data_IF_696482092119
#
_entry.id   IF_696482092119
#
_cell.length_a   1.000
_cell.length_b   1.000
_cell.length_c   1.000
_cell.angle_alpha   90.00
_cell.angle_beta   90.00
_cell.angle_gamma   90.00
#
_symmetry.space_group_name_H-M   'P 1'
#
loop_
_entity.id
_entity.type
_entity.pdbx_description
1 polymer ?
#
# COMPACT_ATOMS: atom_id res chain seq x y z
N UNK A 1 -23.66 -9.76 -2.46
CA UNK A 1 -22.70 -9.80 -2.29
C UNK A 1 -22.24 -8.08 -2.53
N UNK A 2 -21.54 -7.48 -1.44
CA UNK A 2 -20.89 -6.35 -1.43
C UNK A 2 -19.02 -6.65 -2.65
N UNK A 3 -18.99 -5.73 -3.57
CA UNK A 3 -17.62 -5.73 -4.07
C UNK A 3 -16.55 -5.80 -3.19
N UNK A 4 -15.34 -6.32 -3.18
CA UNK A 4 -14.32 -5.81 -2.54
C UNK A 4 -13.40 -5.09 -2.66
N UNK A 5 -12.46 -4.40 -2.21
CA UNK A 5 -11.31 -3.59 -2.34
C UNK A 5 -10.36 -4.19 -2.06
N UNK A 6 -9.30 -4.80 -2.33
CA UNK A 6 -8.07 -5.63 -2.36
C UNK A 6 -6.93 -4.35 -1.79
N UNK A 7 -6.33 -4.21 -0.62
CA UNK A 7 -5.05 -3.48 -0.09
C UNK A 7 -3.95 -4.41 0.23
N UNK A 8 -2.80 -3.98 -0.37
CA UNK A 8 -1.71 -5.04 -0.13
C UNK A 8 -0.70 -3.88 0.32
N UNK A 9 -0.28 -4.10 1.41
CA UNK A 9 1.28 -3.95 2.27
C UNK A 9 2.49 -4.46 2.35
N UNK A 10 3.05 -3.90 1.52
CA UNK A 10 4.56 -4.11 1.46
C UNK A 10 5.08 -3.61 2.48
N UNK A 11 5.61 -4.16 4.08
CA UNK A 11 6.24 -3.60 5.09
C UNK A 11 8.01 -3.93 5.10
N UNK A 12 8.51 -3.14 4.71
CA UNK A 12 10.15 -2.73 5.20
C UNK A 12 10.60 -3.24 6.52
N UNK A 13 11.31 -4.42 6.45
CA UNK A 13 11.84 -4.90 7.77
C UNK A 13 13.55 -4.93 7.50
N UNK A 14 13.92 -4.60 6.57
CA UNK A 14 15.47 -4.48 6.73
C UNK A 14 16.57 -3.31 7.70
N UNK A 15 17.37 -3.64 7.77
CA UNK A 15 18.10 -3.79 8.96
C UNK A 15 18.18 -1.90 8.74
N UNK A 16 18.35 -1.43 7.59
CA UNK A 16 18.23 0.28 7.78
C UNK A 16 16.67 0.72 8.46
N UNK A 17 15.69 0.03 8.52
CA UNK A 17 14.31 0.53 9.61
C UNK A 17 14.70 0.61 10.91
N UNK A 18 15.80 -0.40 10.98
CA UNK A 18 16.09 -0.15 12.63
C UNK A 18 16.37 0.92 13.55
N UNK A 19 15.61 1.42 14.69
CA UNK A 19 15.15 2.71 15.51
C UNK A 19 14.04 3.54 15.17
N UNK A 20 14.19 4.67 14.45
CA UNK A 20 13.31 6.31 14.13
C UNK A 20 12.19 5.31 12.88
N UNK A 21 12.82 4.88 11.95
CA UNK A 21 11.92 4.67 10.78
C UNK A 21 11.20 3.19 10.73
N UNK A 22 11.09 2.05 11.75
CA UNK A 22 10.14 0.90 12.14
C UNK A 22 9.40 1.96 13.16
N UNK A 23 10.14 2.34 14.03
CA UNK A 23 8.30 3.20 14.84
C UNK A 23 7.84 4.23 13.97
N UNK A 24 8.10 4.96 12.96
CA UNK A 24 7.83 5.81 11.75
C UNK A 24 6.55 4.75 10.87
N UNK A 25 7.17 3.97 10.55
CA UNK A 25 5.88 2.48 10.16
C UNK A 25 4.98 2.21 11.03
N UNK A 26 5.20 1.60 12.21
CA UNK A 26 4.42 0.75 12.93
C UNK A 26 3.43 1.89 13.46
N UNK A 27 3.81 3.68 13.62
CA UNK A 27 2.78 4.54 13.97
C UNK A 27 1.93 4.84 12.68
N UNK A 28 2.73 5.00 11.16
CA UNK A 28 2.13 5.31 9.85
C UNK A 28 1.05 3.78 10.05
N UNK A 29 1.08 2.91 9.96
CA UNK A 29 0.57 1.42 9.38
C UNK A 29 -0.76 1.55 10.58
N UNK A 30 -0.37 1.38 12.17
CA UNK A 30 -1.41 1.03 12.79
C UNK A 30 -2.65 2.48 12.65
N UNK A 31 -2.07 3.46 12.62
CA UNK A 31 -2.92 4.69 12.79
C UNK A 31 -3.78 4.60 11.49
N UNK A 32 -3.18 3.99 10.20
CA UNK A 32 -3.77 4.13 9.12
C UNK A 32 -4.79 3.07 9.12
N UNK A 33 -4.71 1.34 9.85
CA UNK A 33 -5.77 0.75 10.09
C UNK A 33 -6.62 1.29 11.29
N UNK A 34 -6.84 2.01 12.02
CA UNK A 34 -7.20 2.45 13.11
C UNK A 34 -8.49 3.55 12.35
N UNK A 35 -7.82 4.18 11.33
CA UNK A 35 -8.93 5.20 10.37
C UNK A 35 -9.56 4.23 9.59
N UNK A 36 -9.00 3.21 9.05
CA UNK A 36 -9.89 2.59 7.72
C UNK A 36 -10.88 1.72 8.73
N UNK A 37 -10.94 1.86 10.25
CA UNK A 37 -11.84 0.78 10.77
C UNK A 37 -13.07 1.68 11.65
N UNK A 38 -12.54 3.17 11.40
CA UNK A 38 -13.58 4.16 11.78
C UNK A 38 -14.43 4.88 10.58
N UNK A 39 -14.19 4.03 9.62
CA UNK A 39 -15.15 4.48 8.23
C UNK A 39 -16.05 2.72 8.33
N UNK A 40 -17.30 3.26 8.13
CA UNK A 40 -18.18 1.51 7.97
C UNK A 40 -17.93 1.09 6.48
N UNK A 41 -17.63 1.95 5.48
CA UNK A 41 -17.28 1.61 4.26
C UNK A 41 -16.35 0.58 4.52
N UNK A 42 -15.23 1.30 4.43
CA UNK A 42 -14.38 0.22 4.51
C UNK A 42 -14.35 -0.46 5.57
N UNK A 43 -14.88 -0.49 6.71
CA UNK A 43 -15.19 -1.97 7.57
C UNK A 43 -15.84 -3.19 6.51
N UNK A 44 -17.28 -2.68 5.73
CA UNK A 44 -17.79 -3.61 4.86
C UNK A 44 -16.56 -4.15 3.93
N UNK A 45 -16.20 -3.31 3.21
CA UNK A 45 -16.07 -3.93 1.75
C UNK A 45 -14.31 -4.20 1.53
N UNK A 46 -13.26 -3.76 2.64
CA UNK A 46 -11.64 -4.11 2.68
C UNK A 46 -11.52 -4.80 3.02
N UNK A 47 -10.49 -5.77 2.50
CA UNK A 47 -9.44 -6.43 2.64
C UNK A 47 -8.23 -6.02 2.41
N UNK A 48 -7.78 -6.94 3.11
CA UNK A 48 -5.92 -6.29 3.48
C UNK A 48 -5.16 -7.85 3.42
N UNK A 49 -4.31 -7.50 2.86
CA UNK A 49 -3.26 -8.64 2.96
C UNK A 49 -1.80 -7.79 3.45
N UNK A 50 -0.82 -8.19 4.22
CA UNK A 50 0.62 -7.79 4.87
C UNK A 50 1.35 -8.64 4.86
N UNK A 51 2.82 -7.74 3.64
CA UNK A 51 3.91 -8.61 3.69
C UNK A 51 5.07 -7.96 4.27
N UNK A 52 6.27 -8.69 4.66
CA UNK A 52 7.07 -7.83 5.41
C UNK A 52 8.16 -8.43 4.31
N UNK A 53 9.24 -7.58 4.31
CA UNK A 53 10.20 -8.31 3.29
C UNK A 53 11.67 -7.49 3.73
N UNK A 54 12.57 -8.52 3.90
CA UNK A 54 14.06 -7.81 4.23
C UNK A 54 14.91 -8.33 3.34
N UNK A 55 15.80 -9.60 3.71
CA UNK A 55 16.41 -10.81 2.82
C UNK A 55 14.97 -11.86 2.67
N UNK A 56 14.29 -12.03 3.40
CA UNK A 56 12.89 -13.01 3.11
C UNK A 56 11.94 -11.97 2.82
N UNK A 57 11.03 -12.26 1.76
CA UNK A 57 9.66 -11.51 1.64
C UNK A 57 8.83 -12.86 2.59
N UNK A 58 7.89 -12.53 3.01
CA UNK A 58 6.49 -13.38 3.98
C UNK A 58 5.62 -12.64 3.65
N UNK A 59 4.42 -13.44 3.42
CA UNK A 59 3.19 -12.90 3.75
C UNK A 59 2.60 -13.03 5.39
N UNK A 60 2.87 -12.15 5.82
CA UNK A 60 2.57 -12.76 7.23
C UNK A 60 1.21 -12.57 8.05
N UNK A 61 0.22 -11.92 7.30
CA UNK A 61 -1.23 -11.94 7.02
C UNK A 61 -1.88 -11.89 5.98
N UNK A 62 -2.49 -13.39 5.40
CA UNK A 62 -3.41 -13.45 4.38
C UNK A 62 -4.12 -12.62 4.28
N UNK A 63 -4.89 -12.87 2.62
CA UNK A 63 -5.65 -11.41 2.47
C UNK A 63 -7.16 -12.03 3.58
N UNK A 64 -7.29 -10.96 4.38
CA UNK A 64 -8.59 -10.85 5.41
C UNK A 64 -9.37 -9.83 5.07
N UNK A 65 -10.65 -9.69 5.85
CA UNK A 65 -11.35 -8.43 5.75
C UNK A 65 -10.92 -7.84 6.93
N UNK A 66 -10.69 -6.17 6.97
CA UNK A 66 -10.64 -5.70 7.87
C UNK A 66 -11.15 -5.95 8.84
N UNK A 67 -12.00 -6.16 9.79
CA UNK A 67 -12.45 -6.46 10.90
C UNK A 67 -11.80 -7.43 11.69
N UNK A 68 -11.29 -8.68 10.99
CA UNK A 68 -10.22 -10.06 11.16
C UNK A 68 -9.21 -9.84 11.54
N UNK A 69 -9.03 -8.55 11.20
CA UNK A 69 -7.21 -8.00 11.20
C UNK A 69 -7.17 -7.77 12.64
N UNK A 70 -5.97 -7.25 12.97
CA UNK A 70 -5.59 -6.99 14.12
C UNK A 70 -4.08 -6.63 14.29
N UNK A 71 -4.25 -5.33 15.35
CA UNK A 71 -2.84 -4.83 15.12
C UNK A 71 -1.83 -4.92 15.54
N UNK A 72 -0.63 -5.31 15.11
CA UNK A 72 0.92 -5.56 15.49
C UNK A 72 1.59 -4.80 15.71
N UNK A 73 2.70 -5.33 16.20
CA UNK A 73 4.08 -4.72 16.11
C UNK A 73 4.65 -5.26 15.00
N UNK A 74 5.29 -4.62 14.10
CA UNK A 74 6.49 -4.66 13.12
C UNK A 74 8.08 -4.29 13.78
N UNK A 75 8.51 -5.71 13.71
CA UNK A 75 10.01 -5.80 14.16
C UNK A 75 10.96 -6.23 12.75
N UNK A 76 11.70 -5.08 13.00
CA UNK A 76 13.26 -5.54 11.76
C UNK A 76 14.69 -6.07 12.65
N UNK A 77 15.51 -6.93 11.99
CA UNK A 77 16.67 -7.67 12.72
C UNK A 77 17.67 -6.47 12.12
N UNK A 78 18.51 -6.80 13.33
CA UNK A 78 19.64 -5.46 13.37
C UNK A 78 20.36 -5.95 11.84
N UNK A 79 20.54 -5.95 11.11
CA UNK A 79 20.77 -5.81 9.97
C UNK A 79 20.05 -6.66 8.57
N UNK A 80 20.09 -6.48 7.54
CA UNK A 80 19.64 -7.51 6.71
C UNK A 80 19.35 -6.21 4.99
N UNK A 81 19.43 -7.11 3.87
CA UNK A 81 19.30 -6.27 2.75
C UNK A 81 17.76 -6.06 2.43
N UNK A 82 17.19 -5.02 1.54
CA UNK A 82 15.87 -4.81 1.09
C UNK A 82 15.48 -5.10 -0.53
N UNK A 83 14.80 -6.17 -0.06
CA UNK A 83 14.60 -7.14 -1.42
C UNK A 83 13.41 -6.69 -1.92
N UNK A 84 13.06 -5.53 -1.98
CA UNK A 84 11.96 -4.78 -2.52
C UNK A 84 11.21 -5.41 -4.09
N UNK A 85 12.56 -5.66 -4.65
CA UNK A 85 12.41 -6.21 -5.82
C UNK A 85 11.10 -7.94 -5.90
N UNK A 86 11.69 -8.89 -4.82
CA UNK A 86 11.26 -9.82 -4.30
C UNK A 86 9.86 -9.27 -3.61
N UNK A 87 9.71 -8.17 -2.91
CA UNK A 87 8.52 -8.10 -2.47
C UNK A 87 7.31 -7.95 -3.57
N UNK A 88 7.79 -7.20 -4.46
CA UNK A 88 6.98 -6.77 -5.67
C UNK A 88 6.30 -7.80 -5.87
N UNK A 89 7.33 -8.93 -6.88
CA UNK A 89 6.87 -9.82 -7.43
C UNK A 89 5.96 -11.02 -6.42
N UNK A 90 6.27 -10.97 -5.23
CA UNK A 90 5.01 -11.74 -3.98
C UNK A 90 3.69 -10.97 -4.39
N UNK A 91 3.41 -9.70 -4.16
CA UNK A 91 2.72 -9.02 -4.34
C UNK A 91 1.80 -9.13 -6.01
N UNK A 92 2.57 -9.18 -7.34
CA UNK A 92 2.14 -9.66 -8.24
C UNK A 92 1.22 -11.09 -8.26
N UNK A 93 2.03 -12.11 -7.62
CA UNK A 93 1.20 -13.20 -7.14
C UNK A 93 0.29 -13.46 -6.78
N UNK A 94 0.17 -12.86 -5.40
CA UNK A 94 -0.96 -12.92 -4.51
C UNK A 94 -2.44 -11.86 -5.37
N UNK A 95 -2.20 -11.00 -6.54
CA UNK A 95 -2.70 -9.87 -6.68
C UNK A 95 -3.51 -11.14 -8.07
N UNK A 96 -2.36 -11.58 -8.50
CA UNK A 96 -3.23 -12.73 -9.40
C UNK A 96 -3.90 -13.68 -9.41
N UNK A 97 -3.76 -14.34 -7.61
CA UNK A 97 -4.15 -15.08 -7.16
C UNK A 97 -5.56 -14.92 -6.82
N UNK A 98 -5.73 -13.46 -6.02
CA UNK A 98 -6.81 -13.14 -5.19
C UNK A 98 -7.96 -12.38 -5.72
N UNK A 99 -7.55 -11.44 -6.59
CA UNK A 99 -8.48 -10.71 -7.67
C UNK A 99 -9.43 -11.67 -8.28
N UNK A 100 -10.79 -11.53 -7.87
CA UNK A 100 -11.84 -11.79 -8.87
C UNK A 100 -12.38 -10.85 -9.97
N UNK A 101 -11.58 -10.97 -11.10
CA UNK A 101 -12.35 -10.62 -12.06
C UNK A 101 -13.86 -9.84 -12.51
N UNK A 102 -14.42 -9.14 -12.97
CA UNK A 102 -15.71 -9.12 -13.37
C UNK A 102 -15.85 -9.93 -14.46
N UNK A 103 -17.23 -10.57 -14.72
CA UNK A 103 -17.76 -10.76 -16.01
C UNK A 103 -18.80 -10.25 -16.52
N UNK A 104 -19.45 -10.54 -18.03
CA UNK A 104 -21.05 -10.32 -17.89
C UNK A 104 -21.95 -10.39 -17.01
N UNK A 105 -21.62 -11.49 -15.93
CA UNK A 105 -22.65 -11.75 -15.06
C UNK A 105 -22.58 -11.77 -13.67
N UNK A 106 -21.09 -11.14 -13.30
CA UNK A 106 -20.83 -10.76 -11.54
C UNK A 106 -20.46 -9.96 -11.74
N UNK A 107 -20.09 -8.90 -10.68
CA UNK A 107 -19.50 -7.53 -10.70
C UNK A 107 -18.26 -8.63 -9.61
N UNK A 108 -16.90 -7.98 -10.59
CA UNK A 108 -15.87 -8.69 -9.56
C UNK A 108 -15.28 -7.49 -8.76
N UNK A 109 -14.13 -7.71 -8.32
CA UNK A 109 -12.91 -6.62 -6.94
C UNK A 109 -13.00 -5.43 -7.74
N UNK A 110 -13.05 -4.74 -7.01
CA UNK A 110 -12.73 -3.40 -7.39
C UNK A 110 -11.15 -3.05 -7.86
N UNK A 111 -10.60 -2.75 -8.45
CA UNK A 111 -8.74 -2.15 -8.46
C UNK A 111 -8.12 -1.99 -7.29
N UNK A 112 -6.85 -3.02 -6.98
CA UNK A 112 -6.32 -3.15 -5.69
C UNK A 112 -5.58 -1.80 -5.70
N UNK A 113 -5.13 -1.88 -4.46
CA UNK A 113 -4.49 -0.91 -3.77
C UNK A 113 -3.25 -1.24 -3.45
N UNK A 114 -1.89 -0.96 -3.45
CA UNK A 114 -0.58 -1.06 -3.25
C UNK A 114 0.00 -0.02 -2.23
N UNK A 115 0.76 -0.64 -0.97
CA UNK A 115 0.77 0.89 -0.03
C UNK A 115 2.49 0.14 0.03
N UNK A 116 3.69 1.04 -0.17
CA UNK A 116 4.84 0.10 0.10
C UNK A 116 5.77 1.21 1.37
N UNK A 117 5.81 0.86 2.71
CA UNK A 117 6.86 1.28 3.66
C UNK A 117 7.99 0.85 3.57
N UNK A 118 8.88 1.79 3.00
CA UNK A 118 10.09 1.38 3.40
C UNK A 118 10.89 3.02 3.83
N UNK A 119 12.23 2.44 4.00
CA UNK A 119 13.70 3.87 4.34
C UNK A 119 14.49 4.35 2.62
N UNK A 120 14.14 3.25 1.98
CA UNK A 120 15.14 3.21 0.80
C UNK A 120 14.78 2.33 -0.62
N UNK A 121 16.24 2.34 -0.32
CA UNK A 121 17.18 1.58 -1.79
C UNK A 121 16.91 0.45 -1.84
N UNK A 122 16.32 -0.19 -2.96
CA UNK A 122 16.18 -1.79 -3.06
C UNK A 122 17.76 -2.15 -3.43
N UNK A 123 18.02 -3.04 -2.66
CA UNK A 123 18.94 -3.99 -2.96
C UNK A 123 19.33 -5.00 -3.94
N UNK A 124 18.10 -5.45 -4.56
CA UNK A 124 17.77 -5.96 -5.60
C UNK A 124 16.98 -5.21 -7.01
N UNK A 125 18.23 -4.45 -7.10
CA UNK A 125 17.56 -2.85 -8.17
C UNK A 125 16.92 -3.64 -9.20
N UNK A 126 17.88 -4.92 -10.09
CA UNK A 126 17.67 -5.39 -11.13
C UNK A 126 16.08 -6.07 -11.24
N UNK A 127 15.91 -6.80 -10.36
CA UNK A 127 14.65 -7.54 -9.80
C UNK A 127 13.64 -6.25 -9.87
N UNK A 128 13.90 -5.42 -9.10
CA UNK A 128 13.19 -4.03 -8.61
C UNK A 128 12.70 -3.59 -9.89
N UNK A 129 13.37 -3.37 -11.03
CA UNK A 129 13.45 -2.29 -11.60
C UNK A 129 12.38 -3.56 -12.97
N UNK A 130 13.09 -4.62 -12.86
CA UNK A 130 12.28 -5.70 -14.08
C UNK A 130 10.41 -5.98 -13.18
N UNK A 131 10.63 -5.58 -12.25
CA UNK A 131 8.71 -5.57 -11.51
C UNK A 131 7.85 -4.71 -11.88
N UNK A 132 8.81 -3.20 -11.83
CA UNK A 132 7.79 -2.28 -12.00
C UNK A 132 6.85 -2.15 -13.02
N UNK A 133 7.41 -2.58 -14.40
CA UNK A 133 6.44 -2.52 -15.64
C UNK A 133 4.97 -3.86 -14.95
N UNK A 134 5.56 -5.10 -14.71
CA UNK A 134 4.59 -6.20 -14.03
C UNK A 134 3.58 -5.20 -13.62
N UNK A 135 4.16 -4.56 -12.63
CA UNK A 135 2.92 -4.10 -11.27
C UNK A 135 2.04 -3.32 -12.35
N UNK A 136 2.70 -1.92 -12.62
CA UNK A 136 1.63 -1.19 -13.52
C UNK A 136 0.75 -1.85 -14.43
N UNK A 137 1.37 -2.92 -15.22
CA UNK A 137 0.31 -4.06 -15.72
C UNK A 137 -0.86 -4.72 -14.93
N UNK A 138 -0.95 -4.83 -13.74
CA UNK A 138 -1.90 -5.49 -13.02
C UNK A 138 -3.15 -4.32 -12.50
N UNK A 139 -3.12 -3.14 -13.23
CA UNK A 139 -4.36 -2.08 -13.31
C UNK A 139 -4.43 -1.53 -11.66
N UNK A 140 -3.59 -1.37 -10.99
CA UNK A 140 -3.43 -1.19 -9.58
C UNK A 140 -4.27 0.26 -9.61
N UNK A 141 -5.44 0.35 -8.49
CA UNK A 141 -6.33 1.64 -8.57
C UNK A 141 -4.98 2.87 -8.13
N UNK A 142 -4.47 2.43 -7.38
CA UNK A 142 -3.06 3.30 -6.58
C UNK A 142 -2.32 2.83 -6.03
N UNK A 143 -0.86 2.99 -6.39
CA UNK A 143 0.18 2.78 -5.77
C UNK A 143 0.77 3.73 -4.76
N UNK A 144 1.36 3.34 -3.75
CA UNK A 144 1.50 4.54 -2.42
C UNK A 144 3.14 4.03 -2.17
N UNK A 145 4.19 5.06 -2.33
CA UNK A 145 5.53 5.06 -1.76
C UNK A 145 5.13 5.59 -0.18
N UNK A 146 5.44 4.97 0.69
CA UNK A 146 5.74 5.68 2.16
C UNK A 146 6.74 5.76 2.65
N UNK A 147 7.57 6.79 2.36
CA UNK A 147 9.45 7.03 3.04
C UNK A 147 9.10 7.09 4.22
N UNK A 148 10.19 6.46 4.70
CA UNK A 148 9.73 5.88 6.45
C UNK A 148 11.04 6.61 6.98
N UNK A 149 10.58 7.59 8.03
CA UNK A 149 12.13 8.27 8.79
C UNK A 149 12.76 9.26 7.70
N UNK A 150 13.76 10.11 8.22
CA UNK A 150 13.97 11.59 7.55
C UNK A 150 15.06 11.36 6.96
N UNK A 151 15.54 9.81 7.03
CA UNK A 151 16.75 9.75 5.89
C UNK A 151 16.17 8.99 4.48
N UNK A 152 14.96 8.49 4.28
CA UNK A 152 14.26 7.79 3.55
C UNK A 152 14.64 8.20 2.10
N UNK A 153 15.06 7.55 1.55
CA UNK A 153 15.32 7.81 0.01
C UNK A 153 14.36 7.31 -1.11
N UNK A 154 13.75 8.71 -1.42
CA UNK A 154 12.48 8.71 -2.24
C UNK A 154 12.40 8.40 -3.88
N UNK A 155 13.73 8.15 -4.11
CA UNK A 155 14.04 8.10 -5.66
C UNK A 155 13.47 6.93 -6.46
N UNK A 156 13.87 6.02 -5.34
CA UNK A 156 13.22 4.39 -5.76
C UNK A 156 11.63 4.44 -6.03
N UNK A 157 11.07 4.69 -4.86
CA UNK A 157 9.61 4.97 -4.64
C UNK A 157 9.15 5.62 -5.77
N UNK A 158 9.95 6.93 -6.38
CA UNK A 158 9.41 7.65 -7.52
C UNK A 158 9.61 6.45 -8.69
N UNK A 159 10.42 5.94 -8.80
CA UNK A 159 10.37 4.94 -10.47
C UNK A 159 8.67 4.15 -9.91
N UNK A 160 8.49 3.85 -9.05
CA UNK A 160 7.17 3.07 -8.97
C UNK A 160 6.03 3.87 -8.55
N UNK A 161 5.74 4.63 -8.24
CA UNK A 161 4.80 5.53 -8.24
C UNK A 161 4.50 7.11 -8.04
N UNK A 162 4.01 8.19 -8.50
CA UNK A 162 4.14 9.85 -8.49
C UNK A 162 3.84 9.94 -7.06
N UNK A 163 2.77 9.01 -6.50
CA UNK A 163 2.63 9.19 -4.93
C UNK A 163 3.45 8.83 -3.71
N UNK A 164 3.80 9.53 -3.70
CA UNK A 164 4.86 9.26 -2.15
C UNK A 164 4.72 10.34 -1.38
N UNK A 165 4.51 9.98 0.31
CA UNK A 165 4.54 10.46 1.93
C UNK A 165 5.91 9.96 2.13
N UNK A 166 5.87 10.91 3.09
CA UNK A 166 7.11 10.86 4.20
C UNK A 166 6.38 10.41 5.29
N UNK A 167 6.38 9.53 5.89
CA UNK A 167 6.17 9.27 7.40
C UNK A 167 7.61 9.66 8.51
N UNK A 168 6.91 11.05 8.65
CA UNK A 168 7.58 10.94 10.02
C UNK A 168 7.09 11.05 11.54
N UNK A 169 7.24 10.88 12.08
CA UNK A 169 6.88 10.22 13.35
C UNK A 169 5.77 11.60 14.17
N UNK A 170 5.76 12.66 13.14
CA UNK A 170 5.42 13.83 13.82
C UNK A 170 3.53 14.11 13.03
N UNK A 171 3.86 13.49 11.58
CA UNK A 171 2.58 14.15 10.32
C UNK A 171 1.45 13.40 10.77
N UNK A 172 0.67 13.22 11.77
CA UNK A 172 -0.82 12.66 11.31
C UNK A 172 -1.48 12.99 10.72
N UNK A 173 -1.17 14.60 10.10
CA UNK A 173 -2.21 15.44 9.45
C UNK A 173 -1.99 14.86 7.95
N UNK A 174 -1.01 14.35 7.40
CA UNK A 174 -0.61 14.22 5.95
C UNK A 174 -1.21 12.50 6.08
N UNK A 175 -0.81 11.66 6.95
CA UNK A 175 -1.61 10.40 7.12
C UNK A 175 -2.99 10.57 6.81
N UNK A 176 -3.80 11.41 8.38
CA UNK A 176 -5.14 12.00 7.58
C UNK A 176 -5.92 12.02 6.75
N UNK A 177 -4.81 13.31 5.83
CA UNK A 177 -5.18 13.93 4.77
C UNK A 177 -5.22 12.94 3.50
N UNK A 178 -4.48 12.29 3.54
CA UNK A 178 -4.07 10.64 2.41
C UNK A 178 -5.25 9.96 2.74
N UNK A 179 -5.69 9.38 4.04
CA UNK A 179 -7.06 8.74 3.83
C UNK A 179 -8.22 9.08 3.84
N UNK A 180 -8.34 10.18 4.25
CA UNK A 180 -9.91 11.15 3.57
C UNK A 180 -9.47 10.90 2.20
N UNK A 181 -8.81 11.02 1.54
CA UNK A 181 -8.62 11.36 -0.01
C UNK A 181 -8.57 9.35 -0.14
N UNK A 182 -7.97 8.75 0.22
CA UNK A 182 -8.15 6.91 -0.31
C UNK A 182 -9.62 6.52 -0.07
N UNK A 183 -10.39 6.60 1.22
CA UNK A 183 -11.24 6.27 1.76
C UNK A 183 -13.12 7.29 0.57
N UNK A 184 -12.29 8.70 0.33
CA UNK A 184 -13.42 9.32 -1.01
C UNK A 184 -13.35 8.20 -2.57
N UNK A 185 -12.17 8.05 -2.37
CA UNK A 185 -11.84 7.04 -3.50
C UNK A 185 -12.29 6.04 -3.90
N UNK A 186 -12.65 5.38 -2.26
CA UNK A 186 -13.14 3.97 -2.34
C UNK A 186 -14.91 4.52 -2.54
N UNK A 187 -15.46 5.79 -2.05
CA UNK A 187 -16.87 6.13 -2.11
C UNK A 187 -16.81 6.79 -3.43
N UNK A 188 -15.90 7.19 -3.66
CA UNK A 188 -16.50 8.18 -5.81
C UNK A 188 -16.18 6.44 -6.55
N UNK A 189 -15.57 5.73 -6.19
CA UNK A 189 -15.56 4.12 -6.77
C UNK A 189 -16.65 3.43 -7.02
N UNK A 190 -17.61 3.42 -6.08
CA UNK A 190 -18.45 3.00 -5.70
C UNK A 190 -19.77 3.86 -6.37
N UNK A 191 -19.48 4.82 -6.85
CA UNK A 191 -20.26 5.87 -7.28
C UNK A 191 -20.48 5.90 -8.85
N UNK A 192 -19.46 5.72 -9.41
CA UNK A 192 -18.58 5.37 -10.88
C UNK A 192 -19.45 4.17 -11.75
N UNK A 193 -21.10 4.69 -12.25
CA UNK A 193 -21.68 3.43 -12.34
C UNK A 193 -21.49 3.27 -13.87
N UNK A 194 -21.16 2.23 -14.45
CA UNK A 194 -22.11 1.91 -15.76
C UNK A 194 -21.43 2.63 -17.21
N UNK A 195 -19.96 3.56 -17.13
CA UNK A 195 -19.62 3.52 -18.30
C UNK A 195 -18.29 3.41 -18.79
N UNK A 196 -17.53 3.19 -19.38
CA UNK A 196 -16.43 2.60 -19.22
C UNK A 196 -15.20 3.97 -19.33
N UNK A 197 -15.85 4.81 -18.61
CA UNK A 197 -14.89 5.97 -18.19
C UNK A 197 -13.83 5.72 -17.36
N UNK A 198 -12.55 5.45 -17.04
CA UNK A 198 -11.50 5.83 -16.55
C UNK A 198 -11.77 6.68 -15.24
N UNK A 199 -11.14 6.41 -14.00
CA UNK A 199 -11.94 6.76 -12.64
C UNK A 199 -10.92 7.59 -12.45
N UNK A 200 -11.21 8.84 -12.46
CA UNK A 200 -10.26 10.04 -12.00
C UNK A 200 -10.64 10.37 -10.74
N UNK A 201 -9.34 9.43 -10.10
CA UNK A 201 -9.28 9.77 -8.86
C UNK A 201 -9.09 11.59 -8.60
N UNK A 202 -9.92 11.94 -7.46
CA UNK A 202 -9.62 13.12 -7.22
C UNK A 202 -8.42 13.80 -7.11
N UNK A 203 -7.67 14.83 -7.58
CA UNK A 203 -6.34 15.17 -6.96
C UNK A 203 -5.99 15.22 -5.14
N UNK A 204 -4.92 14.47 -5.64
CA UNK A 204 -4.87 14.30 -3.75
C UNK A 204 -4.49 15.05 -3.20
N UNK A 205 -5.27 15.68 -1.60
CA UNK A 205 -5.29 17.05 -1.21
C UNK A 205 -3.84 17.39 -1.32
N UNK A 206 -3.86 18.99 -1.34
CA UNK A 206 -2.82 19.76 -1.36
C UNK A 206 -2.13 19.83 -0.11
N UNK A 207 -2.09 18.86 0.85
CA UNK A 207 -1.56 18.95 2.35
C UNK A 207 -0.42 18.05 2.57
N UNK A 208 -0.65 17.24 1.22
CA UNK A 208 0.43 16.29 0.75
C UNK A 208 1.40 16.85 0.25
N UNK A 209 2.57 16.67 0.89
CA UNK A 209 4.05 17.51 0.28
C UNK A 209 3.99 16.16 -0.91
N UNK A 210 3.50 15.91 -1.97
CA UNK A 210 3.81 15.69 -3.35
C UNK A 210 4.87 16.16 -3.83
N UNK A 211 5.92 15.88 -3.27
CA UNK A 211 7.16 16.53 -3.97
C UNK A 211 7.17 16.11 -5.55
N UNK A 212 6.35 16.53 -6.33
CA UNK A 212 6.50 16.15 -8.16
C UNK A 212 8.15 16.58 -8.52
#
# INVERSE_FOLDING_TARGET
MTRRLLAYFLLDTSGSMNGEPIQALNNGFNGLISMLRADPQAMDTLHLSVITYDRDVKNIVPLIDLASFHPMEITCPDSGPTHTGAALEMVSDLVQQDLVKGSLDRKGDWRPLLFIFTDGKPSDIQKYRQMIPVIKNLDFGVIVGCAAGPKADEQFLKELTDNVVKLDATDAVTLSSFFKWVSSSITMGGKTQGTGESMTLPPPPSELNIIV
#
